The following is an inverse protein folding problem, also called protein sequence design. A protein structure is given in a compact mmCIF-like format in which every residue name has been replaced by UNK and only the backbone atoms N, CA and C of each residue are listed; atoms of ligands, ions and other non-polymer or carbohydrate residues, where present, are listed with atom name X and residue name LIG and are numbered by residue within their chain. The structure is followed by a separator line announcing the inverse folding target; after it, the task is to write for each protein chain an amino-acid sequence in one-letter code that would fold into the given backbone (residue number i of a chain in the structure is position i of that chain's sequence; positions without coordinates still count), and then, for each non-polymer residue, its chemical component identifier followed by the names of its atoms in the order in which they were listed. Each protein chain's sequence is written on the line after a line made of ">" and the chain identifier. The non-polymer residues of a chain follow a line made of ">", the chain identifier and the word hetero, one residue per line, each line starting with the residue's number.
data_IF_173884706947
#
_entry.id   IF_173884706947
#
_cell.length_a   1.000
_cell.length_b   1.000
_cell.length_c   1.000
_cell.angle_alpha   90.00
_cell.angle_beta   90.00
_cell.angle_gamma   90.00
#
_symmetry.space_group_name_H-M   'P 1'
#
loop_
_entity.id
_entity.type
_entity.pdbx_description
1 polymer ?
#
# COMPACT_ATOMS: atom_id res chain seq x y z
N UNK A 1 -5.02 -14.24 -1.76
CA UNK A 1 -4.25 -13.80 -0.09
C UNK A 1 -4.48 -12.31 -0.33
N UNK A 2 -3.91 -12.11 1.27
CA UNK A 2 -3.83 -10.68 1.68
C UNK A 2 -2.71 -10.17 2.12
N UNK A 3 -2.24 -9.16 2.13
CA UNK A 3 -1.12 -8.80 3.18
C UNK A 3 -0.78 -8.42 4.42
N UNK A 4 -0.68 -9.17 5.09
CA UNK A 4 -0.67 -8.88 6.87
C UNK A 4 -0.19 -7.24 7.40
N UNK A 5 0.57 -6.38 6.37
CA UNK A 5 1.32 -5.67 7.12
C UNK A 5 0.64 -4.45 5.85
N UNK A 6 0.23 -3.11 6.14
CA UNK A 6 0.35 -2.26 5.61
C UNK A 6 1.57 -1.14 5.83
N UNK A 7 2.43 -0.53 4.92
CA UNK A 7 3.51 0.35 4.84
C UNK A 7 3.20 1.71 4.15
N UNK A 8 2.69 2.59 4.68
CA UNK A 8 2.00 4.13 4.14
C UNK A 8 3.73 5.15 3.85
N UNK A 9 4.21 5.66 3.17
CA UNK A 9 5.21 6.48 3.08
C UNK A 9 4.67 7.85 2.57
N UNK A 10 5.17 8.95 3.25
CA UNK A 10 4.45 10.21 3.06
C UNK A 10 5.93 11.00 3.47
N UNK A 11 5.59 12.35 2.52
CA UNK A 11 6.71 13.69 2.38
C UNK A 11 7.31 13.73 4.50
N UNK A 12 5.95 13.42 4.96
CA UNK A 12 6.37 13.57 6.71
C UNK A 12 7.15 12.31 7.28
N UNK A 13 7.03 11.14 6.93
CA UNK A 13 7.20 9.70 7.48
C UNK A 13 6.78 9.00 7.07
N UNK A 14 6.68 7.68 7.78
CA UNK A 14 7.07 6.31 7.18
C UNK A 14 5.88 5.78 8.34
N UNK A 15 4.37 4.76 8.07
CA UNK A 15 3.69 4.55 9.22
C UNK A 15 3.63 2.95 8.77
N UNK A 16 3.77 1.84 9.84
CA UNK A 16 3.68 0.39 9.91
C UNK A 16 2.47 0.00 10.07
N UNK A 17 1.14 -0.30 9.37
CA UNK A 17 0.25 -1.08 10.26
C UNK A 17 0.35 -2.53 9.95
N UNK A 18 -0.55 -3.00 10.80
CA UNK A 18 -0.63 -4.31 10.86
C UNK A 18 -2.04 -4.82 10.91
N UNK A 19 -2.60 -5.62 9.96
CA UNK A 19 -3.99 -6.36 10.19
C UNK A 19 -3.98 -7.00 11.46
N UNK A 20 -5.34 -7.13 11.70
CA UNK A 20 -5.98 -7.66 12.05
C UNK A 20 -7.34 -8.00 12.52
N UNK A 21 -7.96 -9.04 13.11
CA UNK A 21 -9.62 -9.11 13.30
C UNK A 21 -10.21 -8.09 12.81
N UNK A 22 -10.31 -6.98 13.63
CA UNK A 22 -10.94 -5.61 13.72
C UNK A 22 -10.42 -4.76 12.86
N UNK A 23 -9.59 -4.67 12.47
CA UNK A 23 -9.16 -3.56 11.56
C UNK A 23 -7.43 -3.39 11.33
N UNK A 24 -6.87 -2.40 11.19
CA UNK A 24 -5.43 -1.69 11.22
C UNK A 24 -5.07 -1.35 11.96
N UNK A 25 -4.10 -1.87 12.58
CA UNK A 25 -2.97 -1.21 13.86
C UNK A 25 -2.47 -1.03 13.95
N UNK A 26 -2.20 0.86 13.92
CA UNK A 26 -0.57 0.88 13.85
C UNK A 26 0.49 0.07 14.50
N UNK A 27 1.62 -0.11 14.10
CA UNK A 27 2.87 -0.59 15.03
C UNK A 27 3.84 0.52 15.41
N UNK A 28 4.14 1.47 13.93
CA UNK A 28 4.89 2.32 14.30
C UNK A 28 4.68 3.45 13.55
N UNK A 29 5.53 5.03 13.51
CA UNK A 29 5.76 5.62 12.64
C UNK A 29 7.00 6.38 13.26
N UNK A 30 7.49 6.52 11.68
CA UNK A 30 9.41 7.56 12.10
C UNK A 30 8.78 8.62 11.11
N UNK A 31 9.84 9.57 11.68
CA UNK A 31 9.82 10.87 11.01
C UNK A 31 11.00 11.20 9.57
N UNK A 32 11.02 11.14 8.51
CA UNK A 32 11.60 10.63 7.71
C UNK A 32 13.02 12.33 8.15
N UNK A 33 13.18 13.02 8.35
CA UNK A 33 13.76 13.75 9.20
C UNK A 33 14.47 13.73 10.41
N UNK A 34 14.02 12.44 10.57
CA UNK A 34 14.77 12.06 12.35
C UNK A 34 16.00 11.47 12.33
N UNK A 35 16.66 12.36 13.10
CA UNK A 35 18.23 11.71 12.80
C UNK A 35 18.59 10.00 13.08
N UNK A 36 17.89 9.95 13.64
CA UNK A 36 18.09 7.97 14.27
C UNK A 36 16.82 7.37 13.08
N UNK A 37 16.10 8.17 12.03
CA UNK A 37 15.32 6.92 10.90
C UNK A 37 15.90 5.81 10.68
N UNK A 38 16.66 5.11 10.87
CA UNK A 38 17.26 4.01 9.71
C UNK A 38 17.10 2.78 11.02
N UNK A 39 17.72 3.41 12.64
CA UNK A 39 17.70 2.66 13.92
C UNK A 39 15.91 2.27 14.22
N UNK A 40 14.93 3.43 14.25
CA UNK A 40 13.71 3.52 14.37
C UNK A 40 13.39 2.53 12.96
N UNK A 41 13.76 2.52 12.08
CA UNK A 41 12.79 2.00 10.75
C UNK A 41 13.26 0.07 10.80
N UNK A 42 14.55 0.35 11.74
CA UNK A 42 15.16 -1.00 11.84
C UNK A 42 14.33 -1.97 13.36
N UNK A 43 13.93 -1.15 14.23
CA UNK A 43 13.34 -1.64 15.51
C UNK A 43 11.67 -1.52 15.07
N UNK A 44 10.92 -1.30 14.09
CA UNK A 44 10.17 -1.38 13.59
C UNK A 44 9.73 -2.38 12.82
N UNK A 45 10.67 -3.04 11.95
CA UNK A 45 10.32 -4.22 11.44
C UNK A 45 10.98 -5.54 12.44
N UNK A 46 11.83 -5.20 13.20
CA UNK A 46 12.04 -6.25 14.22
C UNK A 46 10.36 -6.45 14.81
N UNK A 47 9.66 -5.42 15.17
CA UNK A 47 8.04 -5.91 15.61
C UNK A 47 7.43 -6.67 14.64
N UNK A 48 7.36 -6.07 12.98
CA UNK A 48 6.65 -6.74 12.58
C UNK A 48 7.18 -7.84 12.85
N UNK A 49 8.22 -8.27 12.62
CA UNK A 49 8.10 -9.77 12.50
C UNK A 49 8.35 -10.83 13.23
N UNK A 50 8.21 -10.26 15.10
CA UNK A 50 7.77 -10.51 15.70
C UNK A 50 6.30 -11.17 15.60
N UNK A 51 5.34 -10.03 15.70
CA UNK A 51 3.89 -9.86 15.48
C UNK A 51 3.26 -11.26 14.31
N UNK A 52 4.73 -11.55 13.10
CA UNK A 52 3.64 -12.29 12.23
C UNK A 52 5.48 -13.47 12.25
N UNK A 53 5.34 -14.37 12.98
CA UNK A 53 6.22 -15.25 12.68
C UNK A 53 6.43 -16.33 11.42
N UNK A 54 5.02 -16.25 11.30
CA UNK A 54 5.35 -16.98 9.46
C UNK A 54 5.48 -16.22 8.74
N UNK A 55 5.74 -14.68 8.69
CA UNK A 55 6.14 -13.90 7.54
C UNK A 55 5.80 -12.50 7.61
N UNK A 56 6.04 -11.46 7.07
CA UNK A 56 5.97 -10.02 6.89
C UNK A 56 5.72 -10.22 5.94
N UNK A 57 4.76 -9.56 4.93
CA UNK A 57 4.33 -9.08 3.78
C UNK A 57 3.51 -7.60 3.52
N UNK A 58 4.08 -6.61 3.39
CA UNK A 58 3.34 -5.46 2.72
C UNK A 58 2.46 -5.26 1.94
N UNK A 59 1.33 -4.62 1.70
CA UNK A 59 1.12 -3.35 1.22
C UNK A 59 1.46 -1.90 0.85
N UNK A 60 1.68 -1.11 0.08
CA UNK A 60 2.58 -0.42 0.21
C UNK A 60 1.26 0.49 -0.28
N UNK A 61 1.04 2.14 0.69
CA UNK A 61 -0.41 3.05 0.42
C UNK A 61 0.32 4.06 -0.07
N UNK A 62 -0.13 4.72 -1.10
CA UNK A 62 1.05 5.55 -1.99
C UNK A 62 -0.45 6.68 -1.53
N UNK A 63 -0.17 8.03 -0.71
CA UNK A 63 -0.67 9.06 -0.31
C UNK A 63 -0.95 9.55 -1.62
N UNK A 64 -2.40 9.92 -0.77
CA UNK A 64 -2.93 11.25 -2.19
C UNK A 64 -2.74 12.41 -2.67
N UNK A 65 -1.42 12.95 -2.13
CA UNK A 65 -0.41 14.18 -2.71
C UNK A 65 0.22 13.55 -4.04
N UNK A 66 0.41 11.94 -4.25
CA UNK A 66 1.25 11.52 -5.21
C UNK A 66 0.41 11.06 -6.29
N UNK A 67 -1.14 11.03 -6.15
CA UNK A 67 -2.36 10.56 -6.50
C UNK A 67 -2.88 11.43 -7.55
N UNK A 68 -3.04 11.49 -8.57
CA UNK A 68 -4.24 12.40 -9.64
C UNK A 68 -5.70 11.02 -9.55
N UNK A 69 -6.26 12.06 -8.96
CA UNK A 69 -8.16 11.47 -9.13
C UNK A 69 -8.41 12.26 -10.54
N UNK A 70 -8.99 11.91 -11.64
CA UNK A 70 -9.57 12.03 -12.60
C UNK A 70 -10.95 11.63 -12.99
N UNK A 71 -12.46 12.30 -13.11
CA UNK A 71 -13.26 11.68 -13.34
C UNK A 71 -13.35 12.15 -14.85
N UNK A 72 -13.71 10.48 -15.72
CA UNK A 72 -13.38 10.69 -16.97
C UNK A 72 -14.87 9.88 -17.74
N UNK A 73 -15.43 10.61 -18.27
CA UNK A 73 -16.37 9.96 -19.28
C UNK A 73 -16.18 8.57 -19.82
N UNK A 74 -16.60 7.23 -20.00
CA UNK A 74 -16.40 6.32 -20.80
C UNK A 74 -17.18 5.98 -21.40
N UNK A 75 -17.49 5.28 -22.51
CA UNK A 75 -18.41 4.98 -23.60
C UNK A 75 -18.01 3.28 -24.00
N UNK A 76 -17.00 2.88 -23.78
CA UNK A 76 -16.51 2.04 -24.18
C UNK A 76 -17.41 0.33 -23.42
N UNK A 77 -17.96 -0.70 -24.43
CA UNK A 77 -18.50 -1.65 -24.09
C UNK A 77 -17.90 -2.37 -23.51
N UNK A 78 -17.17 -2.69 -23.93
CA UNK A 78 -15.77 -3.69 -23.55
C UNK A 78 -14.61 -3.04 -22.39
N UNK A 79 -13.92 -3.73 -21.12
CA UNK A 79 -13.35 -3.41 -20.20
C UNK A 79 -11.82 -3.04 -20.83
N UNK A 80 -11.41 -3.43 -22.53
CA UNK A 80 -10.37 -3.06 -23.30
C UNK A 80 -10.75 -1.90 -24.29
N UNK A 81 -11.98 -1.63 -24.24
CA UNK A 81 -12.56 -0.17 -24.60
C UNK A 81 -12.22 0.78 -23.90
N UNK A 82 -12.85 0.47 -22.72
CA UNK A 82 -12.74 1.31 -21.25
C UNK A 82 -11.57 1.93 -20.91
N UNK A 83 -10.47 0.81 -20.54
CA UNK A 83 -9.30 1.10 -20.44
C UNK A 83 -8.51 1.89 -21.64
N UNK A 84 -9.03 1.52 -22.64
CA UNK A 84 -8.24 2.33 -23.70
C UNK A 84 -8.51 4.10 -23.52
N UNK A 85 -9.64 3.88 -23.67
CA UNK A 85 -10.60 5.40 -23.73
C UNK A 85 -9.90 6.46 -22.34
N UNK A 86 -9.80 5.33 -21.15
CA UNK A 86 -9.20 5.94 -20.03
C UNK A 86 -7.62 6.64 -20.49
N UNK A 87 -6.87 5.47 -20.49
CA UNK A 87 -5.48 5.90 -21.29
C UNK A 87 -5.91 7.34 -21.99
N UNK A 88 -6.24 7.34 -23.11
CA UNK A 88 -5.89 8.04 -24.04
C UNK A 88 -6.33 9.79 -22.90
N UNK A 89 -7.76 10.02 -22.81
CA UNK A 89 -7.76 11.07 -21.54
C UNK A 89 -6.66 11.27 -20.55
N UNK A 90 -5.73 10.64 -20.06
CA UNK A 90 -4.87 10.69 -19.58
C UNK A 90 -3.75 11.79 -19.80
N UNK A 91 -3.28 11.79 -21.68
CA UNK A 91 -2.85 12.49 -21.88
C UNK A 91 -2.47 14.17 -22.01
N UNK A 92 -1.67 14.62 -21.32
CA UNK A 92 -1.43 16.09 -20.91
C UNK A 92 -1.99 16.07 -19.75
N UNK A 93 -2.62 15.20 -19.13
CA UNK A 93 -2.94 15.78 -17.49
C UNK A 93 -2.03 15.24 -16.57
N UNK A 94 -0.91 14.66 -16.98
CA UNK A 94 0.08 14.23 -15.93
C UNK A 94 1.50 14.71 -16.56
N UNK A 95 2.20 15.40 -15.70
CA UNK A 95 3.54 15.77 -16.03
C UNK A 95 4.68 14.50 -16.83
N UNK A 96 3.90 13.46 -16.14
CA UNK A 96 4.53 11.87 -16.99
C UNK A 96 3.54 11.85 -17.77
N UNK A 97 4.53 10.88 -19.26
CA UNK A 97 3.66 9.99 -20.17
C UNK A 97 2.94 8.96 -19.62
N UNK A 98 1.81 8.43 -20.38
CA UNK A 98 0.63 7.75 -19.95
C UNK A 98 1.39 5.91 -19.82
N UNK A 99 2.08 5.79 -20.46
CA UNK A 99 3.09 4.28 -20.80
C UNK A 99 3.46 4.18 -19.04
N UNK A 100 3.99 5.45 -18.30
CA UNK A 100 4.99 5.30 -17.05
C UNK A 100 3.92 5.60 -15.91
N UNK A 101 1.92 5.51 -16.36
CA UNK A 101 1.25 5.56 -15.35
C UNK A 101 1.12 4.32 -15.13
N UNK A 102 0.54 4.03 -13.58
CA UNK A 102 -0.32 2.94 -13.01
C UNK A 102 -1.44 3.64 -12.50
N UNK A 103 -2.58 2.47 -13.13
CA UNK A 103 -3.98 3.28 -12.80
C UNK A 103 -5.25 2.09 -12.19
N UNK A 104 -6.02 2.19 -11.57
CA UNK A 104 -7.25 1.68 -11.06
C UNK A 104 -8.15 3.01 -11.81
N UNK A 105 -9.51 2.19 -12.05
CA UNK A 105 -11.02 2.97 -11.95
C UNK A 105 -11.82 2.13 -11.40
N UNK A 106 -12.92 2.81 -11.35
CA UNK A 106 -13.89 2.70 -11.11
C UNK A 106 -14.97 3.40 -11.58
N UNK A 107 -16.23 2.56 -12.16
CA UNK A 107 -17.43 3.27 -12.21
C UNK A 107 -18.32 4.08 -11.12
N UNK A 108 -18.72 5.47 -11.46
CA UNK A 108 -19.23 5.88 -10.58
C UNK A 108 -20.58 6.06 -10.35
N UNK A 109 -21.53 6.71 -9.62
CA UNK A 109 -22.97 6.74 -9.85
C UNK A 109 -23.79 6.96 -10.79
N UNK A 110 -23.19 7.77 -12.13
CA UNK A 110 -23.75 8.18 -13.22
C UNK A 110 -23.70 7.13 -13.94
N UNK A 111 -24.72 7.21 -15.19
CA UNK A 111 -24.74 6.28 -16.46
C UNK A 111 -23.00 7.22 -17.54
N UNK A 112 -21.92 6.19 -17.14
CA UNK A 112 -20.69 6.44 -18.36
C UNK A 112 -19.86 7.47 -17.71
N UNK A 113 -19.92 7.35 -15.96
CA UNK A 113 -18.66 8.35 -15.52
C UNK A 113 -17.80 7.32 -14.72
N UNK A 114 -16.53 7.34 -15.01
CA UNK A 114 -15.98 6.62 -13.68
C UNK A 114 -14.62 7.39 -13.56
N UNK A 115 -14.32 6.93 -12.14
CA UNK A 115 -12.89 7.37 -11.84
C UNK A 115 -11.92 7.03 -11.67
N UNK A 116 -11.10 7.48 -12.59
CA UNK A 116 -9.70 7.27 -12.86
C UNK A 116 -8.34 7.61 -11.64
N UNK A 117 -7.83 6.38 -10.87
CA UNK A 117 -6.95 6.24 -10.07
C UNK A 117 -5.23 6.48 -10.25
N UNK A 118 -4.74 7.86 -10.27
CA UNK A 118 -3.53 7.36 -11.43
C UNK A 118 -2.29 7.69 -10.45
N UNK A 119 -1.14 6.86 -10.48
CA UNK A 119 -0.01 7.31 -9.87
C UNK A 119 1.38 6.87 -10.88
N UNK A 120 2.52 7.48 -10.82
CA UNK A 120 3.32 7.75 -11.54
C UNK A 120 3.89 5.66 -11.37
N UNK A 121 4.65 5.16 -11.96
CA UNK A 121 4.94 4.15 -12.12
C UNK A 121 6.45 4.24 -10.88
N UNK A 122 7.12 5.49 -11.64
CA UNK A 122 8.43 5.74 -10.11
C UNK A 122 8.10 5.93 -8.85
N UNK A 123 6.91 6.85 -8.17
CA UNK A 123 6.25 6.38 -7.06
C UNK A 123 6.54 5.13 -6.56
N UNK A 124 6.04 3.97 -7.42
CA UNK A 124 5.75 2.78 -6.65
C UNK A 124 6.77 1.90 -6.64
N UNK A 125 8.08 2.12 -7.38
CA UNK A 125 9.06 1.83 -7.56
C UNK A 125 10.15 2.24 -6.10
N UNK A 126 9.67 3.17 -6.03
CA UNK A 126 10.78 4.17 -4.63
C UNK A 126 9.88 3.57 -3.46
N UNK A 127 8.76 3.53 -3.71
CA UNK A 127 8.33 3.21 -2.22
C UNK A 127 8.80 1.56 -1.85
N UNK A 128 8.79 1.13 -3.10
CA UNK A 128 8.94 -0.12 -3.00
C UNK A 128 10.36 -0.70 -2.58
N UNK A 129 11.24 -0.11 -3.21
CA UNK A 129 12.92 -0.03 -3.26
C UNK A 129 13.05 -0.20 -1.46
N UNK A 130 11.98 1.54 -0.98
CA UNK A 130 12.50 1.83 0.38
C UNK A 130 12.08 0.92 1.39
N UNK A 131 10.83 -0.19 1.26
CA UNK A 131 10.25 -1.21 1.94
C UNK A 131 11.15 -2.11 1.49
N UNK A 132 11.69 -2.52 0.96
CA UNK A 132 12.75 -3.66 1.08
C UNK A 132 14.13 -3.29 1.49
N UNK A 133 14.91 -2.42 1.76
CA UNK A 133 15.63 -1.76 2.63
C UNK A 133 15.64 -2.44 3.98
N UNK A 134 14.09 -2.63 4.30
CA UNK A 134 14.19 -2.78 5.72
C UNK A 134 13.44 -4.14 5.83
N UNK A 135 13.92 -5.08 4.76
CA UNK A 135 12.84 -6.14 4.49
C UNK A 135 11.31 -6.31 5.01
N UNK A 136 10.70 -5.27 4.55
CA UNK A 136 9.13 -5.04 5.04
C UNK A 136 8.28 -5.86 3.63
N UNK A 137 8.86 -6.53 3.16
CA UNK A 137 8.63 -7.63 1.53
C UNK A 137 7.65 -6.95 1.23
N UNK A 138 7.17 -6.00 0.03
CA UNK A 138 6.13 -5.10 0.00
C UNK A 138 5.41 -6.09 -1.32
N UNK A 139 4.54 -6.23 -1.52
CA UNK A 139 3.64 -7.81 -2.65
C UNK A 139 2.77 -6.89 -3.51
N UNK A 140 2.32 -5.79 -3.38
CA UNK A 140 1.12 -4.61 -3.99
C UNK A 140 1.37 -3.51 -3.19
N UNK A 141 0.40 -2.52 -4.24
CA UNK A 141 0.26 -1.14 -4.08
C UNK A 141 -1.05 -0.77 -4.35
N UNK A 142 -1.41 -0.35 -3.32
CA UNK A 142 -2.91 0.76 -3.42
C UNK A 142 -2.60 1.93 -2.96
N UNK A 143 -3.56 2.93 -3.26
CA UNK A 143 -3.96 4.33 -2.72
C UNK A 143 -4.54 4.36 -1.82
N UNK A 144 -3.88 5.75 -0.39
CA UNK A 144 -4.81 6.02 0.81
C UNK A 144 -6.64 6.46 0.06
N UNK A 145 -6.21 6.99 -0.63
CA UNK A 145 -8.00 6.90 -1.41
C UNK A 145 -8.94 7.62 -0.51
N UNK A 146 -7.97 8.95 -0.06
CA UNK A 146 -8.93 10.13 1.15
C UNK A 146 -9.72 10.52 0.38
N UNK A 147 -9.59 11.23 -1.01
CA UNK A 147 -10.14 11.96 -2.23
C UNK A 147 -10.92 10.63 -3.47
N UNK A 148 -10.84 9.47 -3.04
CA UNK A 148 -11.61 8.82 -3.67
C UNK A 148 -12.91 8.75 -3.95
N UNK A 149 -13.79 8.85 -4.70
CA UNK A 149 -15.38 8.94 -4.59
C UNK A 149 -16.22 7.71 -4.48
N UNK A 150 -15.23 6.54 -4.76
CA UNK A 150 -15.42 5.25 -4.50
C UNK A 150 -14.92 4.71 -2.95
N UNK A 151 -16.00 3.60 -2.89
CA UNK A 151 -15.33 2.83 -1.39
C UNK A 151 -15.11 2.05 -1.61
N UNK A 152 -14.32 1.67 -2.56
CA UNK A 152 -13.55 0.50 -2.95
C UNK A 152 -12.30 1.14 -3.11
N UNK A 153 -11.12 0.32 -2.80
CA UNK A 153 -10.07 0.49 -2.85
C UNK A 153 -9.23 0.70 -3.79
N UNK A 154 -8.61 1.79 -4.45
CA UNK A 154 -8.10 1.39 -5.27
C UNK A 154 -6.75 0.80 -5.52
N UNK A 155 -5.84 -0.41 -6.58
CA UNK A 155 -5.50 -1.30 -6.43
C UNK A 155 -4.34 -1.14 -7.82
N UNK A 156 -3.10 -0.87 -7.58
CA UNK A 156 -2.21 -0.16 -8.51
C UNK A 156 -1.18 -1.93 -8.48
N UNK A 157 -1.93 -3.24 -8.52
CA UNK A 157 -1.19 -4.28 -8.75
C UNK A 157 -0.23 -5.16 -7.50
N UNK A 158 0.66 -5.93 -8.31
CA UNK A 158 1.56 -6.63 -7.71
C UNK A 158 3.10 -5.47 -7.64
N UNK A 159 3.67 -5.32 -7.16
CA UNK A 159 5.02 -4.96 -6.55
C UNK A 159 6.01 -6.02 -7.23
N UNK A 160 7.46 -5.34 -8.62
CA UNK A 160 8.33 -6.15 -8.77
C UNK A 160 8.72 -7.71 -8.02
N UNK A 161 8.96 -6.49 -6.48
CA UNK A 161 9.65 -8.10 -5.88
C UNK A 161 8.76 -8.69 -5.48
N UNK A 162 7.28 -8.69 -5.37
CA UNK A 162 6.36 -9.88 -5.11
C UNK A 162 6.74 -10.86 -5.71
N UNK A 163 7.05 -11.19 -7.14
CA UNK A 163 7.31 -12.30 -7.68
C UNK A 163 8.68 -13.20 -6.90
N UNK A 164 8.96 -12.54 -6.00
CA UNK A 164 10.38 -13.58 -5.52
C UNK A 164 9.67 -13.84 -4.02
N UNK A 165 9.23 -12.80 -3.31
CA UNK A 165 8.28 -12.78 -2.13
C UNK A 165 7.35 -14.10 -1.95
N UNK A 166 5.93 -14.21 -3.04
CA UNK A 166 5.33 -14.91 -3.19
C UNK A 166 4.86 -16.00 -3.80
N UNK A 167 3.85 -17.44 -4.03
CA UNK A 167 4.40 -18.09 -4.96
C UNK A 167 3.33 -17.81 -6.28
N UNK A 168 2.20 -17.01 -6.35
CA UNK A 168 1.54 -16.71 -7.36
C UNK A 168 1.22 -15.14 -7.38
N UNK A 169 1.74 -14.04 -8.20
CA UNK A 169 1.11 -12.93 -7.71
C UNK A 169 -0.55 -12.48 -8.21
N UNK A 170 -0.92 -13.67 -8.78
CA UNK A 170 -2.04 -13.42 -8.87
C UNK A 170 -3.15 -13.58 -8.13
N UNK A 171 -2.55 -14.01 -7.14
CA UNK A 171 -3.40 -14.73 -6.01
C UNK A 171 -3.33 -13.28 -4.92
N UNK A 172 -2.84 -12.31 -5.17
CA UNK A 172 -2.57 -11.34 -4.48
C UNK A 172 -4.08 -10.36 -4.62
N UNK A 173 -4.73 -10.09 -3.41
CA UNK A 173 -5.81 -9.08 -3.26
C UNK A 173 -5.38 -8.47 -2.25
N UNK A 174 -6.62 -6.78 -2.87
CA UNK A 174 -6.53 -5.83 -2.25
C UNK A 174 -7.59 -5.78 -1.35
N UNK A 175 -8.15 -4.75 -0.31
CA UNK A 175 -9.05 -4.61 0.60
C UNK A 175 -10.30 -4.24 -0.47
N UNK A 176 -11.27 -4.57 0.16
CA UNK A 176 -13.03 -3.88 -0.23
C UNK A 176 -12.74 -2.72 0.21
N UNK A 177 -12.42 -2.18 1.03
CA UNK A 177 -12.34 -0.59 1.63
C UNK A 177 -10.77 0.01 1.65
N UNK A 178 -10.50 1.26 1.42
CA UNK A 178 -9.08 1.70 2.03
C UNK A 178 -8.63 1.66 3.24
N UNK A 179 -7.77 1.86 3.75
CA UNK A 179 -6.87 1.17 5.06
C UNK A 179 -7.68 2.12 6.11
N UNK A 180 -8.09 2.21 6.99
CA UNK A 180 -8.60 3.07 8.25
C UNK A 180 -8.10 2.62 9.71
N UNK A 181 -6.64 3.37 10.47
CA UNK A 181 -5.88 3.37 11.53
C UNK A 181 -7.28 3.18 12.32
N UNK A 182 -7.49 1.71 13.41
CA UNK A 182 -8.64 1.41 14.18
C UNK A 182 -8.30 1.41 15.52
N UNK A 183 -6.55 1.62 15.95
CA UNK A 183 -5.88 1.84 17.06
C UNK A 183 -4.34 1.31 17.10
N UNK A 184 -3.69 1.30 18.48
CA UNK A 184 -2.45 1.18 18.16
C UNK A 184 -1.92 -0.38 18.43
N UNK A 185 -1.04 -0.94 17.74
CA UNK A 185 -0.49 -2.21 18.19
C UNK A 185 -0.24 -2.29 20.16
N UNK A 186 -0.68 -3.27 20.32
CA UNK A 186 -0.58 -3.45 21.78
C UNK A 186 1.01 -5.42 21.89
N UNK A 187 1.73 -5.12 22.14
CA UNK A 187 2.76 -6.16 22.07
C UNK A 187 2.12 -6.78 23.48
N UNK A 188 2.51 -8.01 23.51
CA UNK A 188 1.77 -8.90 24.41
C UNK A 188 3.13 -8.64 25.50
N UNK A 189 2.89 -8.52 26.66
CA UNK A 189 3.99 -8.78 28.00
C UNK A 189 5.14 -9.24 27.54
N UNK A 190 6.31 -9.28 27.41
CA UNK A 190 7.46 -10.40 27.35
C UNK A 190 6.84 -11.16 28.62
N UNK A 191 6.93 -12.71 28.49
CA UNK A 191 7.10 -13.87 29.32
C UNK A 191 8.14 -13.64 30.49
N UNK A 192 7.69 -13.48 31.68
CA UNK A 192 8.64 -13.12 32.34
C UNK A 192 9.81 -14.68 32.45
N UNK A 193 10.95 -13.96 32.48
CA UNK A 193 12.41 -14.66 31.97
C UNK A 193 12.37 -15.60 33.19
N UNK A 194 12.14 -16.59 33.44
CA UNK A 194 12.44 -18.08 34.52
C UNK A 194 13.74 -18.06 34.80
N UNK A 195 14.22 -16.82 35.39
CA UNK A 195 15.72 -17.27 35.79
C UNK A 195 15.84 -18.53 36.46
N UNK A 196 16.66 -19.77 35.63
CA UNK A 196 16.82 -21.24 36.07
C UNK A 196 17.84 -21.13 37.26
N UNK A 197 17.78 -21.91 38.67
CA UNK A 197 18.68 -21.55 39.44
C UNK A 197 19.79 -21.70 39.30
N UNK A 198 20.94 -21.28 39.32
CA UNK A 198 22.37 -21.23 39.33
C UNK A 198 22.47 -22.86 40.23
N UNK A 199 22.85 -23.76 39.28
CA UNK A 199 23.67 -25.19 40.18
C UNK A 199 25.24 -25.00 40.03
#
# INVERSE_FOLDING_TARGET
>A
MKPNFALGLTEDGVTLWHRDATGWLRVGAVALNSPDMEAQMRDMSRVASALAPEGVTTKLVIPDDQILYCDLAIAGRTPEEQEQELRAQLGGRTPYPVEELVLDWSLTSGKGDAQAVVVARETILEAEEFANLYGLNPVSAVAEAKNSKTTREPFFGATRSAQKIVPDIAQIERDHTPLVETGLVTMPDPEPVVEKPAT
#
